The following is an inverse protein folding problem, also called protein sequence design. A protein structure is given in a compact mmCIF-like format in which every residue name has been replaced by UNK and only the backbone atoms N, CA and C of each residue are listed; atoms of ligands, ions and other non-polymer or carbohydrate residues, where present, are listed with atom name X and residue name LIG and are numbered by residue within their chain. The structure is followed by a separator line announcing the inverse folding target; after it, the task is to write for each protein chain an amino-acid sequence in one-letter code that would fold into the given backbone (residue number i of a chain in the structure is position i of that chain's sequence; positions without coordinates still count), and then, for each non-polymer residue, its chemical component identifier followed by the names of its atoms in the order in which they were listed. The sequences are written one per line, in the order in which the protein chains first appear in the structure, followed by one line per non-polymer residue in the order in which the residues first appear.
data_IF_613782514747
#
_entry.id   IF_613782514747
#
_cell.length_a   1.000
_cell.length_b   1.000
_cell.length_c   1.000
_cell.angle_alpha   90.00
_cell.angle_beta   90.00
_cell.angle_gamma   90.00
#
_symmetry.space_group_name_H-M   'P 1'
#
loop_
_entity.id
_entity.type
_entity.pdbx_description
1 polymer ?
#
# COMPACT_ATOMS: atom_id res chain seq x y z
N UNK A 1 26.80 -7.93 8.23
CA UNK A 1 26.40 -6.21 7.67
C UNK A 1 26.11 -6.16 6.35
N UNK A 2 25.48 -6.03 5.32
CA UNK A 2 24.55 -6.20 4.10
C UNK A 2 23.15 -5.82 4.71
N UNK A 3 22.65 -6.66 5.71
CA UNK A 3 20.95 -6.91 6.02
C UNK A 3 20.50 -5.38 6.09
N UNK A 4 21.29 -4.60 6.80
CA UNK A 4 20.81 -3.23 7.52
C UNK A 4 20.39 -2.19 6.30
N UNK A 5 22.41 -2.22 5.69
CA UNK A 5 22.32 -1.10 4.51
C UNK A 5 21.19 -1.23 3.72
N UNK A 6 20.78 -3.02 3.79
CA UNK A 6 19.50 -2.87 2.39
C UNK A 6 18.49 -2.40 3.00
N UNK A 7 18.09 -2.38 4.55
CA UNK A 7 17.01 -1.12 5.29
C UNK A 7 16.75 -0.38 4.84
N UNK A 8 17.72 0.66 4.76
CA UNK A 8 17.92 1.77 4.88
C UNK A 8 18.24 2.35 3.81
N UNK A 9 17.51 1.97 2.41
CA UNK A 9 17.53 2.30 1.15
C UNK A 9 16.52 3.32 1.26
N UNK A 10 16.13 4.30 0.00
CA UNK A 10 15.40 5.39 0.58
C UNK A 10 14.22 4.14 0.43
N UNK A 11 13.98 3.63 -0.66
CA UNK A 11 12.84 3.31 -0.92
C UNK A 11 12.27 2.06 0.00
N UNK A 12 13.03 1.58 0.75
CA UNK A 12 12.64 0.43 1.73
C UNK A 12 11.99 1.55 2.89
N UNK A 13 12.57 2.56 3.20
CA UNK A 13 12.19 3.62 4.18
C UNK A 13 10.78 4.18 3.83
N UNK A 14 10.95 4.35 2.55
CA UNK A 14 9.17 4.81 1.82
C UNK A 14 8.02 3.76 1.96
N UNK A 15 8.89 2.56 1.72
CA UNK A 15 7.46 1.48 1.97
C UNK A 15 7.23 1.31 3.43
N UNK A 16 8.65 1.09 3.94
CA UNK A 16 8.09 1.36 5.78
C UNK A 16 7.25 2.28 6.31
N UNK A 17 7.22 3.48 5.76
CA UNK A 17 6.55 4.80 6.11
C UNK A 17 5.00 4.54 5.85
N UNK A 18 4.93 4.29 4.72
CA UNK A 18 3.91 3.89 3.86
C UNK A 18 2.96 2.55 4.64
N UNK A 19 3.15 1.16 4.73
CA UNK A 19 2.75 0.35 5.37
C UNK A 19 2.43 0.35 7.49
N UNK A 20 3.80 1.64 7.84
CA UNK A 20 3.16 2.51 9.65
C UNK A 20 1.89 3.41 9.07
N UNK A 21 2.04 3.89 7.87
CA UNK A 21 0.39 4.65 8.14
C UNK A 21 -0.61 4.13 7.69
N UNK A 22 -0.51 3.26 6.72
CA UNK A 22 -1.55 1.98 6.76
C UNK A 22 -2.58 1.52 7.59
N UNK A 23 -1.40 1.00 8.60
CA UNK A 23 -1.73 0.18 10.05
C UNK A 23 -2.20 1.48 11.05
N UNK A 24 -1.56 2.59 10.78
CA UNK A 24 -2.20 3.62 11.97
C UNK A 24 -3.54 4.34 11.56
N UNK A 25 -3.96 4.36 10.32
CA UNK A 25 -4.77 5.34 9.79
C UNK A 25 -6.01 3.88 10.24
N UNK A 26 -6.00 2.34 9.53
CA UNK A 26 -6.54 1.42 9.66
C UNK A 26 -7.13 1.22 11.12
N UNK A 27 -6.12 0.95 11.95
CA UNK A 27 -6.30 1.17 13.87
C UNK A 27 -7.21 2.13 13.88
N UNK A 28 -6.68 3.32 13.77
CA UNK A 28 -7.53 4.66 14.17
C UNK A 28 -9.07 4.63 13.74
N UNK A 29 -9.26 3.85 12.48
CA UNK A 29 -10.80 3.65 11.84
C UNK A 29 -11.47 2.98 12.20
N UNK A 30 -10.56 1.96 13.30
CA UNK A 30 -11.61 0.46 14.10
C UNK A 30 -11.94 1.04 15.09
N UNK A 31 -11.29 2.22 16.15
CA UNK A 31 -11.27 2.94 17.33
C UNK A 31 -12.43 3.48 17.15
N UNK A 32 -12.37 4.43 16.44
CA UNK A 32 -13.20 5.26 16.17
C UNK A 32 -14.16 5.53 15.22
N UNK A 33 -14.88 4.28 14.98
CA UNK A 33 -15.90 3.85 14.08
C UNK A 33 -17.13 4.19 14.58
N UNK A 34 -17.20 4.43 16.04
CA UNK A 34 -18.81 4.79 16.23
C UNK A 34 -18.89 6.35 16.48
N UNK A 35 -17.80 7.23 16.72
CA UNK A 35 -17.60 8.41 16.79
C UNK A 35 -17.21 9.61 15.52
N UNK A 36 -16.75 8.76 14.49
CA UNK A 36 -16.72 9.13 13.04
C UNK A 36 -18.25 9.37 12.27
N UNK A 37 -18.46 10.45 11.12
CA UNK A 37 -19.20 10.95 10.80
C UNK A 37 -19.02 9.71 9.53
N UNK A 38 -20.20 9.67 8.68
CA UNK A 38 -19.99 8.25 7.54
C UNK A 38 -19.20 9.26 6.21
N UNK A 39 -19.29 10.57 5.93
CA UNK A 39 -18.40 11.12 5.04
C UNK A 39 -16.60 11.19 5.66
N UNK A 40 -16.85 11.29 6.65
CA UNK A 40 -15.22 10.51 7.43
C UNK A 40 -14.97 9.22 7.12
N UNK A 41 -15.97 8.35 7.71
CA UNK A 41 -15.54 6.56 7.26
C UNK A 41 -14.91 6.76 5.72
N UNK A 42 -15.63 7.09 4.91
CA UNK A 42 -15.70 6.78 3.56
C UNK A 42 -14.74 7.70 3.04
N UNK A 43 -13.84 9.10 3.70
CA UNK A 43 -12.68 9.59 3.09
C UNK A 43 -11.57 8.46 3.78
N UNK A 44 -11.54 8.17 5.00
CA UNK A 44 -10.52 7.29 5.76
C UNK A 44 -10.07 6.29 5.05
N UNK A 45 -11.73 5.41 4.60
CA UNK A 45 -11.44 4.02 3.86
C UNK A 45 -10.84 4.37 2.43
N UNK A 46 -10.98 5.06 1.91
CA UNK A 46 -10.62 5.76 0.30
C UNK A 46 -9.03 5.81 0.65
N UNK A 47 -8.39 6.38 1.41
CA UNK A 47 -7.35 7.07 1.71
C UNK A 47 -6.50 5.70 2.70
N UNK A 48 -7.26 4.61 3.05
CA UNK A 48 -5.99 3.73 3.38
C UNK A 48 -6.03 3.02 2.16
N UNK A 49 -7.12 2.87 1.21
CA UNK A 49 -6.60 1.87 0.04
C UNK A 49 -5.79 2.24 -1.16
N UNK A 50 -5.76 3.85 -0.80
CA UNK A 50 -4.91 4.76 -1.80
C UNK A 50 -3.22 4.10 -1.46
N UNK A 51 -3.23 4.29 -0.09
CA UNK A 51 -1.98 3.99 0.55
C UNK A 51 -1.51 2.35 0.54
N UNK A 52 -2.00 1.28 0.60
CA UNK A 52 -2.33 0.31 0.13
C UNK A 52 -1.76 -0.19 -1.19
N UNK A 53 -2.52 0.40 -2.46
CA UNK A 53 -1.90 0.88 -3.55
C UNK A 53 -0.64 1.33 -3.76
N UNK A 54 -0.28 2.06 -3.13
CA UNK A 54 1.23 2.93 -3.48
C UNK A 54 2.05 1.71 -2.51
N UNK A 55 2.01 1.15 -1.52
CA UNK A 55 2.84 -0.22 -0.75
C UNK A 55 3.29 -0.93 -1.64
N UNK A 56 1.88 -1.57 -2.79
CA UNK A 56 2.10 -2.56 -3.64
C UNK A 56 3.09 -2.25 -4.81
N UNK A 57 2.66 -1.31 -5.18
CA UNK A 57 3.51 -0.39 -6.53
C UNK A 57 4.90 -0.50 -6.07
N UNK A 58 5.06 -0.18 -4.82
CA UNK A 58 6.63 0.25 -4.32
C UNK A 58 6.97 -1.01 -4.82
N UNK A 59 6.23 -2.23 -3.94
CA UNK A 59 6.84 -4.05 -3.85
C UNK A 59 6.93 -3.78 -5.11
N UNK A 60 6.35 -3.56 -6.35
CA UNK A 60 6.43 -4.39 -7.45
C UNK A 60 7.60 -3.68 -8.48
N UNK A 61 7.86 -2.29 -8.38
CA UNK A 61 8.80 -1.70 -9.36
C UNK A 61 10.51 -2.40 -8.48
N UNK A 62 10.71 -2.60 -7.04
CA UNK A 62 11.51 -3.38 -6.57
C UNK A 62 12.14 -5.32 -6.98
N UNK A 63 10.95 -4.93 -7.64
CA UNK A 63 10.85 -6.71 -8.38
C UNK A 63 12.42 -6.70 -9.62
N UNK A 64 11.62 -6.02 -10.37
CA UNK A 64 12.44 -5.07 -11.29
C UNK A 64 14.23 -5.38 -11.40
N UNK A 65 14.74 -5.10 -9.85
CA UNK A 65 16.10 -5.20 -9.39
C UNK A 65 16.60 -6.48 -8.79
N UNK A 66 15.56 -7.17 -8.13
CA UNK A 66 15.79 -8.99 -7.81
C UNK A 66 16.01 -9.95 -9.06
N UNK A 67 17.38 -10.59 -8.35
CA UNK A 67 18.33 -11.73 -9.23
C UNK A 67 17.69 -12.65 -8.56
N UNK A 68 16.86 -12.62 -7.86
CA UNK A 68 15.93 -14.10 -7.32
C UNK A 68 14.53 -14.05 -7.79
N UNK A 69 14.80 -14.73 -8.85
CA UNK A 69 13.23 -15.53 -9.59
C UNK A 69 12.20 -15.53 -8.78
N UNK A 70 12.28 -15.92 -7.36
CA UNK A 70 10.84 -16.10 -6.53
C UNK A 70 10.31 -14.95 -6.09
N UNK A 71 11.53 -13.91 -5.59
CA UNK A 71 11.19 -12.91 -5.44
C UNK A 71 10.53 -12.09 -6.06
N UNK A 72 11.39 -11.56 -7.76
CA UNK A 72 10.92 -11.20 -8.73
C UNK A 72 9.15 -11.89 -9.16
N UNK A 73 8.98 -12.50 -8.90
CA UNK A 73 7.33 -13.13 -9.49
C UNK A 73 6.18 -12.82 -8.35
N UNK A 74 6.94 -12.57 -6.68
CA UNK A 74 6.01 -11.79 -5.30
C UNK A 74 6.15 -10.22 -6.34
N UNK A 75 6.93 -9.85 -6.48
CA UNK A 75 6.87 -8.49 -6.66
C UNK A 75 5.86 -8.42 -7.73
N UNK A 76 6.11 -8.76 -9.15
CA UNK A 76 5.08 -8.87 -10.41
C UNK A 76 3.96 -9.06 -9.79
N UNK A 77 3.59 -10.33 -8.62
CA UNK A 77 1.98 -10.04 -8.34
C UNK A 77 1.84 -9.41 -8.13
N UNK A 78 2.61 -8.65 -6.58
CA UNK A 78 2.10 -7.24 -5.62
C UNK A 78 2.18 -5.92 -6.87
N UNK A 79 2.17 -6.13 -8.10
CA UNK A 79 2.43 -5.00 -8.78
C UNK A 79 0.93 -4.99 -9.70
N UNK A 80 0.41 -6.30 -10.19
CA UNK A 80 -0.55 -6.70 -10.64
C UNK A 80 -1.75 -6.41 -9.62
N UNK A 81 -1.89 -6.77 -8.51
CA UNK A 81 -2.59 -6.37 -7.42
C UNK A 81 -2.63 -4.86 -7.41
N UNK A 82 -1.80 -4.37 -7.19
CA UNK A 82 -1.92 -2.90 -7.13
C UNK A 82 -2.52 -2.30 -8.37
N UNK A 83 -2.42 -2.90 -9.89
CA UNK A 83 -3.34 -2.44 -10.63
C UNK A 83 -5.13 -2.52 -10.80
N UNK A 84 -4.80 -3.57 -10.43
CA UNK A 84 -6.45 -4.24 -9.95
C UNK A 84 -7.34 -3.45 -8.88
N UNK A 85 -6.30 -3.14 -7.98
CA UNK A 85 -6.65 -2.18 -7.06
C UNK A 85 -7.14 -0.32 -7.33
N UNK A 86 -6.03 -0.16 -8.20
CA UNK A 86 -6.47 1.28 -9.30
C UNK A 86 -7.64 1.33 -9.57
N UNK A 87 -7.85 -0.20 -10.69
CA UNK A 87 -8.86 0.12 -11.34
C UNK A 87 -9.93 -0.03 -10.54
N UNK A 88 -10.15 -1.22 -9.48
CA UNK A 88 -11.37 -1.01 -8.43
C UNK A 88 -11.68 0.57 -7.93
N UNK A 89 -10.69 1.00 -7.46
CA UNK A 89 -10.81 2.68 -7.19
C UNK A 89 -11.13 3.22 -7.81
N UNK A 90 -11.56 3.41 -9.02
CA UNK A 90 -11.56 4.12 -10.69
C UNK A 90 -12.32 4.13 -11.00
N UNK A 91 -13.60 3.16 -10.81
CA UNK A 91 -14.89 2.76 -10.53
C UNK A 91 -15.75 3.25 -9.66
N UNK A 92 -15.22 3.20 -8.21
CA UNK A 92 -15.63 3.05 -7.55
C UNK A 92 -15.92 4.98 -7.00
N UNK A 93 -14.64 5.65 -7.60
CA UNK A 93 -14.60 6.91 -7.69
C UNK A 93 -15.85 7.32 -8.97
N UNK A 94 -15.58 7.15 -10.00
CA UNK A 94 -16.53 7.43 -10.94
C UNK A 94 -18.58 6.31 -10.86
N UNK A 95 -18.45 6.69 -9.73
CA UNK A 95 -19.83 6.49 -8.94
C UNK A 95 -20.58 5.26 -10.22
N UNK A 96 -19.91 3.87 -10.48
CA UNK A 96 -20.44 3.18 -11.25
C UNK A 96 -20.95 2.08 -10.37
#
# INVERSE_FOLDING_TARGET
MNMIKKLFTPINIFRLLAATNVIVISFYSIIMRDTMSELTKDRLNSLTQLLLILFFLMGGVEGFKVEDKTKRYLSYFNFCVAIVMIIINIFIFLKL
#
